data_IF_090255039766
#
_entry.id   IF_090255039766
#
_cell.length_a   1.000
_cell.length_b   1.000
_cell.length_c   1.000
_cell.angle_alpha   90.00
_cell.angle_beta   90.00
_cell.angle_gamma   90.00
#
_symmetry.space_group_name_H-M   'P 1'
#
loop_
_entity.id
_entity.type
_entity.pdbx_description
1 polymer ?
#
# COMPACT_ATOMS: atom_id res chain seq x y z
N UNK A 1 -11.68 0.06 0.44
CA UNK A 1 -10.21 0.45 0.12
C UNK A 1 -9.83 -0.26 1.28
N UNK A 2 -8.21 -0.45 0.94
CA UNK A 2 -7.70 -1.17 1.89
C UNK A 2 -5.77 -0.13 1.73
N UNK A 3 -5.75 0.34 2.93
CA UNK A 3 -4.42 1.23 3.14
C UNK A 3 -3.02 0.68 3.11
N UNK A 4 -2.19 1.14 3.54
CA UNK A 4 -0.54 0.76 3.60
C UNK A 4 -0.10 0.39 4.79
N UNK A 5 1.03 0.11 4.50
CA UNK A 5 1.46 -1.01 5.46
C UNK A 5 1.85 0.38 7.68
N UNK A 6 1.79 1.21 7.17
CA UNK A 6 2.34 2.24 7.85
C UNK A 6 0.71 3.00 8.56
N UNK A 7 0.08 3.19 8.00
CA UNK A 7 -0.66 4.01 8.11
C UNK A 7 -2.02 3.17 8.37
N UNK A 8 -3.19 3.94 9.20
CA UNK A 8 -4.33 3.22 9.46
C UNK A 8 -5.22 3.85 8.32
N UNK A 9 -6.91 3.08 8.30
CA UNK A 9 -7.55 3.37 7.02
C UNK A 9 -7.85 4.24 7.13
N UNK A 10 -7.87 5.25 8.00
CA UNK A 10 -8.25 6.84 8.08
C UNK A 10 -7.44 7.65 6.87
N UNK A 11 -6.00 7.03 6.75
CA UNK A 11 -5.23 7.79 5.86
C UNK A 11 -6.05 7.94 4.21
N UNK A 12 -6.55 6.90 3.84
CA UNK A 12 -7.57 7.08 2.82
C UNK A 12 -8.84 7.72 2.89
N UNK A 13 -9.42 8.19 4.09
CA UNK A 13 -10.73 8.69 4.10
C UNK A 13 -11.08 9.61 3.14
N UNK A 14 -10.05 10.48 3.13
CA UNK A 14 -10.15 11.88 1.73
C UNK A 14 -10.87 11.33 0.70
N UNK A 15 -9.85 10.21 0.36
CA UNK A 15 -9.94 9.85 -0.86
C UNK A 15 -11.31 8.63 -0.73
N UNK A 16 -11.51 8.48 -0.12
CA UNK A 16 -13.00 7.59 0.55
C UNK A 16 -14.37 8.38 -0.23
N UNK A 17 -14.60 9.74 0.81
CA UNK A 17 -15.20 10.73 0.77
C UNK A 17 -15.14 11.04 -0.76
N UNK A 18 -14.66 11.43 -1.42
CA UNK A 18 -14.61 11.94 -2.84
C UNK A 18 -15.17 10.56 -3.76
N UNK A 19 -14.80 9.06 -3.38
CA UNK A 19 -15.76 8.57 -3.75
C UNK A 19 -17.05 8.58 -3.86
N UNK A 20 -17.35 8.76 -2.21
CA UNK A 20 -19.12 8.68 -1.73
C UNK A 20 -19.88 9.74 -2.60
N UNK A 21 -18.75 10.97 -3.03
CA UNK A 21 -19.85 12.28 -3.25
C UNK A 21 -19.49 11.63 -5.46
N UNK A 22 -19.06 10.69 -5.61
CA UNK A 22 -19.24 10.16 -6.81
C UNK A 22 -20.34 9.34 -6.53
N UNK A 23 -21.08 9.18 -5.76
CA UNK A 23 -22.28 8.08 -5.73
C UNK A 23 -21.67 6.68 -5.81
N UNK A 24 -20.76 6.35 -4.75
CA UNK A 24 -20.00 5.46 -4.93
C UNK A 24 -20.49 4.54 -3.18
N UNK A 25 -20.81 3.79 -2.88
CA UNK A 25 -20.65 3.06 -1.58
C UNK A 25 -19.15 2.70 -1.38
N UNK A 26 -18.49 3.07 -0.36
CA UNK A 26 -17.33 3.13 0.22
C UNK A 26 -17.02 1.76 1.77
N UNK A 27 -16.13 1.05 1.55
CA UNK A 27 -15.70 -0.05 3.24
C UNK A 27 -14.59 0.77 3.29
N UNK A 28 -14.32 1.07 4.30
CA UNK A 28 -12.80 1.45 5.16
C UNK A 28 -12.81 0.67 5.79
N UNK A 29 -11.64 -0.25 6.35
CA UNK A 29 -11.31 -1.11 7.74
C UNK A 29 -9.85 -0.95 7.89
N UNK A 30 -9.24 -1.00 9.31
CA UNK A 30 -8.18 -1.19 9.42
C UNK A 30 -7.68 -2.70 9.14
N UNK A 31 -6.49 -2.72 8.83
CA UNK A 31 -5.68 -4.08 8.44
C UNK A 31 -5.24 -4.50 9.51
N UNK A 32 -5.45 -5.85 10.02
CA UNK A 32 -4.92 -6.12 11.40
C UNK A 32 -3.39 -6.09 11.88
N UNK A 33 -3.81 -5.44 12.72
CA UNK A 33 -2.35 -4.97 13.95
C UNK A 33 -2.84 -3.62 13.17
N UNK A 34 -3.51 -2.54 12.85
CA UNK A 34 -3.13 -1.36 12.33
C UNK A 34 -4.29 -0.48 12.90
N UNK A 35 -4.35 0.81 13.04
CA UNK A 35 -5.69 1.59 13.38
C UNK A 35 -6.14 0.67 14.63
N UNK A 36 -7.46 0.31 14.85
CA UNK A 36 -7.82 -0.02 16.00
C UNK A 36 -8.52 -1.29 15.83
N UNK A 37 -7.71 -2.26 14.45
CA UNK A 37 -8.06 -3.63 14.36
C UNK A 37 -6.98 -4.22 15.45
N UNK A 38 -7.48 -5.65 16.12
CA UNK A 38 -6.36 -6.42 16.72
C UNK A 38 -5.56 -7.01 15.87
N UNK A 39 -4.12 -7.82 16.55
CA UNK A 39 -3.24 -8.29 15.56
C UNK A 39 -3.41 -9.58 16.26
N UNK A 40 -3.51 -10.47 15.10
CA UNK A 40 -3.01 -12.12 15.82
C UNK A 40 -2.02 -12.29 16.15
N UNK A 41 -2.10 -12.78 17.20
CA UNK A 41 -0.50 -13.22 17.93
C UNK A 41 0.03 -14.07 17.42
N UNK A 42 -0.52 -15.74 17.10
CA UNK A 42 0.02 -16.49 16.23
C UNK A 42 -0.11 -17.52 14.74
N UNK A 43 -0.68 -16.06 14.42
CA UNK A 43 -0.44 -16.51 12.69
C UNK A 43 0.27 -15.27 12.19
N UNK A 44 1.11 -15.57 10.89
CA UNK A 44 1.89 -14.90 9.72
C UNK A 44 0.73 -13.82 8.72
N UNK A 45 1.04 -12.60 9.13
CA UNK A 45 0.64 -11.70 8.26
C UNK A 45 0.96 -12.23 7.30
N UNK A 46 0.07 -13.09 6.34
CA UNK A 46 0.63 -13.62 5.10
C UNK A 46 -0.74 -12.92 4.18
N UNK A 47 -0.30 -13.13 3.10
CA UNK A 47 -1.85 -13.07 1.74
C UNK A 47 -3.02 -13.83 2.40
N UNK A 48 -2.96 -14.84 2.78
CA UNK A 48 -4.04 -15.85 3.01
C UNK A 48 -4.58 -14.90 4.25
N UNK A 49 -4.27 -14.96 5.20
CA UNK A 49 -4.60 -13.68 6.48
C UNK A 49 -5.36 -12.80 6.17
N UNK A 50 -4.54 -11.76 5.15
CA UNK A 50 -5.11 -10.88 4.44
C UNK A 50 -6.42 -10.63 3.72
N UNK A 51 -6.53 -12.10 2.74
CA UNK A 51 -7.38 -11.86 1.82
C UNK A 51 -8.91 -12.52 2.91
N UNK A 52 -8.86 -13.51 3.82
CA UNK A 52 -9.57 -13.57 4.79
C UNK A 52 -10.18 -12.26 5.73
N UNK A 53 -9.62 -11.37 6.04
CA UNK A 53 -9.74 -10.16 6.53
C UNK A 53 -10.56 -9.29 5.71
N UNK A 54 -10.38 -8.85 4.60
CA UNK A 54 -11.42 -8.66 3.51
C UNK A 54 -12.93 -9.51 3.61
N UNK A 55 -12.45 -10.68 3.33
CA UNK A 55 -13.63 -11.65 3.65
C UNK A 55 -14.93 -11.03 4.84
N UNK A 56 -13.98 -10.81 6.01
CA UNK A 56 -14.75 -10.67 7.06
C UNK A 56 -15.28 -9.46 7.26
N UNK A 57 -14.83 -8.01 6.58
CA UNK A 57 -15.35 -6.90 6.36
C UNK A 57 -16.34 -6.70 5.72
N UNK A 58 -16.18 -7.51 4.40
CA UNK A 58 -17.36 -7.28 3.61
C UNK A 58 -18.45 -8.00 4.11
N UNK A 59 -18.30 -9.31 4.70
CA UNK A 59 -19.70 -10.01 5.55
C UNK A 59 -20.15 -9.86 6.75
N UNK A 60 -19.25 -9.09 7.36
CA UNK A 60 -19.87 -8.29 8.97
C UNK A 60 -20.45 -7.03 8.30
N UNK A 61 -20.72 -6.63 7.05
CA UNK A 61 -21.17 -5.12 6.58
C UNK A 61 -22.58 -4.89 6.51
N UNK A 62 -23.57 -4.16 7.23
CA UNK A 62 -24.92 -4.69 7.18
C UNK A 62 -25.33 -4.59 5.33
N UNK A 63 -24.08 -4.16 4.77
CA UNK A 63 -24.77 -3.70 2.75
C UNK A 63 -24.16 -4.94 2.10
N UNK A 64 -24.78 -5.62 1.45
CA UNK A 64 -24.53 -6.57 0.28
C UNK A 64 -23.51 -5.89 -0.35
N UNK A 65 -22.59 -6.80 -0.30
CA UNK A 65 -21.34 -6.30 -1.47
C UNK A 65 -20.92 -7.18 -2.29
N UNK A 66 -20.88 -8.36 -2.26
CA UNK A 66 -20.96 -9.59 -2.95
C UNK A 66 -22.05 -9.80 -4.57
N UNK A 67 -23.68 -8.89 -4.44
CA UNK A 67 -23.94 -9.67 -5.46
C UNK A 67 -23.63 -7.87 -6.45
N UNK A 68 -23.45 -8.89 -7.50
CA UNK A 68 -22.57 -8.47 -9.06
C UNK A 68 -21.08 -7.53 -8.76
N UNK A 69 -20.61 -8.20 -7.69
CA UNK A 69 -19.07 -7.87 -7.77
C UNK A 69 -18.84 -6.36 -7.30
N UNK A 70 -17.70 -6.37 -6.33
CA UNK A 70 -17.13 -5.00 -6.32
C UNK A 70 -15.39 -4.62 -6.49
N UNK A 71 -15.65 -3.79 -6.64
CA UNK A 71 -14.53 -2.54 -6.72
C UNK A 71 -13.46 -2.57 -5.35
N UNK A 72 -11.72 -2.87 -5.82
CA UNK A 72 -11.23 -2.81 -4.77
C UNK A 72 -10.15 -1.69 -5.45
N UNK A 73 -9.88 -1.05 -4.35
CA UNK A 73 -8.71 0.35 -4.72
C UNK A 73 -7.67 0.09 -3.77
N UNK A 74 -6.81 -0.14 -3.61
CA UNK A 74 -5.19 -0.94 -2.86
C UNK A 74 -3.99 0.15 -2.74
N UNK A 75 -3.71 0.50 -1.63
CA UNK A 75 -2.75 1.17 -1.65
C UNK A 75 -1.31 0.47 -0.93
N UNK A 76 -0.21 1.11 -1.56
CA UNK A 76 1.29 0.15 -0.75
C UNK A 76 0.60 -1.42 -0.62
N UNK A 77 1.08 -2.04 -0.22
CA UNK A 77 0.90 -3.12 0.92
C UNK A 77 -0.74 -3.32 0.92
N UNK A 78 -1.51 -2.62 0.53
CA UNK A 78 -3.08 -2.67 0.31
C UNK A 78 -3.11 -3.22 -1.33
N UNK A 79 -2.42 -2.78 -2.22
CA UNK A 79 -1.98 -3.07 -3.45
C UNK A 79 -2.15 -4.42 -3.94
N UNK A 80 -0.68 -4.50 -3.29
CA UNK A 80 -0.53 -6.10 -3.33
C UNK A 80 -0.93 -7.02 -2.32
N UNK A 81 -2.11 -6.78 -1.08
CA UNK A 81 -2.66 -7.69 -0.98
C UNK A 81 -3.95 -7.46 -1.88
N UNK A 82 -4.39 -6.49 -2.42
CA UNK A 82 -5.38 -6.45 -3.92
C UNK A 82 -5.66 -7.68 -4.93
N UNK A 83 -4.45 -7.32 -5.27
CA UNK A 83 -3.64 -8.57 -6.30
C UNK A 83 -4.41 -9.82 -5.94
N UNK A 84 -3.48 -10.29 -4.97
CA UNK A 84 -3.63 -11.84 -4.34
C UNK A 84 -5.54 -12.35 -3.86
N UNK A 85 -5.64 -10.67 -3.19
CA UNK A 85 -7.67 -11.29 -3.89
C UNK A 85 -8.18 -11.55 -4.65
N UNK A 86 -7.97 -10.11 -5.57
CA UNK A 86 -8.69 -10.37 -6.79
C UNK A 86 -8.18 -12.30 -7.70
N UNK A 87 -6.97 -12.26 -7.38
CA UNK A 87 -6.19 -13.43 -8.09
C UNK A 87 -7.43 -15.00 -7.11
N UNK A 88 -7.47 -14.81 -6.14
CA UNK A 88 -8.00 -16.13 -5.94
C UNK A 88 -9.72 -15.87 -5.35
N UNK A 89 -9.91 -14.93 -5.69
CA UNK A 89 -11.64 -14.49 -5.72
C UNK A 89 -11.97 -13.72 -6.80
N UNK A 90 -11.35 -13.85 -8.39
CA UNK A 90 -11.90 -13.15 -9.36
C UNK A 90 -13.45 -12.97 -9.49
N UNK A 91 -14.25 -13.78 -9.23
CA UNK A 91 -15.71 -13.61 -9.88
C UNK A 91 -15.94 -12.29 -8.80
N UNK A 92 -15.22 -12.25 -7.79
CA UNK A 92 -15.93 -11.08 -6.59
C UNK A 92 -15.17 -9.95 -7.23
N UNK A 93 -14.11 -9.53 -7.77
CA UNK A 93 -13.57 -7.95 -8.09
C UNK A 93 -14.06 -7.60 -9.00
N UNK A 94 -14.49 -6.57 -9.53
CA UNK A 94 -14.87 -6.56 -10.37
C UNK A 94 -14.16 -5.35 -11.40
N UNK A 95 -13.66 -4.36 -10.83
CA UNK A 95 -12.61 -3.68 -10.93
C UNK A 95 -11.66 -3.36 -9.70
N UNK A 96 -10.57 -3.52 -10.20
CA UNK A 96 -9.41 -3.62 -9.36
C UNK A 96 -8.33 -2.48 -9.73
N UNK A 97 -7.62 -0.84 -9.15
CA UNK A 97 -7.28 -0.17 -9.06
C UNK A 97 -6.18 -0.50 -7.97
N UNK A 98 -4.91 -0.26 -8.07
CA UNK A 98 -3.71 0.12 -7.51
C UNK A 98 -2.95 1.56 -7.20
N UNK A 99 -2.66 1.30 -6.21
CA UNK A 99 -1.84 3.10 -5.69
C UNK A 99 -0.68 2.57 -5.72
N UNK A 100 0.21 2.87 -6.20
CA UNK A 100 1.94 2.52 -5.66
C UNK A 100 2.09 1.25 -5.22
N UNK A 101 1.17 0.07 -6.03
CA UNK A 101 0.92 -1.09 -5.33
C UNK A 101 2.88 -1.54 -5.25
N UNK A 102 2.26 -2.28 -3.71
CA UNK A 102 3.49 -3.64 -3.72
C UNK A 102 3.18 -5.14 -4.34
N UNK A 103 4.41 -5.42 -4.17
CA UNK A 103 4.54 -7.11 -4.80
C UNK A 103 4.99 -7.39 -6.25
N UNK A 104 5.65 -6.53 -7.09
CA UNK A 104 7.05 -6.42 -7.61
C UNK A 104 7.96 -5.68 -7.19
N UNK A 105 8.23 -5.46 -5.79
CA UNK A 105 9.28 -4.52 -5.75
C UNK A 105 10.62 -5.27 -5.66
N UNK A 106 11.66 -4.61 -6.67
CA UNK A 106 12.83 -5.08 -7.35
C UNK A 106 13.65 -5.73 -6.14
N UNK A 107 13.87 -7.45 -5.88
CA UNK A 107 14.82 -7.45 -5.19
C UNK A 107 16.06 -6.37 -4.48
N UNK A 108 16.59 -6.17 -5.45
CA UNK A 108 18.04 -5.18 -5.33
C UNK A 108 17.65 -3.85 -3.88
N UNK A 109 16.81 -3.44 -4.12
CA UNK A 109 15.79 -2.55 -3.18
C UNK A 109 16.02 -2.67 -1.83
N UNK A 110 16.02 -3.92 -1.45
CA UNK A 110 16.16 -4.70 -0.15
C UNK A 110 18.01 -5.14 -0.10
N UNK A 111 18.45 -4.25 0.89
CA UNK A 111 20.05 -4.58 1.05
C UNK A 111 20.16 -5.87 1.69
N UNK A 112 21.29 -6.23 1.90
CA UNK A 112 21.94 -7.37 2.74
C UNK A 112 21.44 -7.22 4.15
N UNK A 113 21.34 -6.11 4.43
CA UNK A 113 21.46 -6.04 6.06
C UNK A 113 19.75 -6.00 6.29
N UNK A 114 19.04 -4.86 5.68
CA UNK A 114 17.76 -5.43 5.28
C UNK A 114 16.91 -7.20 5.47
N UNK A 115 17.47 -7.66 4.56
CA UNK A 115 17.65 -9.56 4.49
C UNK A 115 17.98 -10.17 5.55
N UNK A 116 18.86 -10.09 6.04
CA UNK A 116 19.33 -10.20 7.69
C UNK A 116 18.38 -10.14 8.62
N UNK A 117 17.99 -8.65 8.84
CA UNK A 117 17.29 -8.26 9.46
C UNK A 117 15.62 -8.89 9.44
N UNK A 118 15.21 -9.21 8.51
CA UNK A 118 14.11 -9.74 8.40
C UNK A 118 14.01 -11.50 8.49
N UNK A 119 14.95 -12.27 8.32
CA UNK A 119 15.29 -13.73 8.40
C UNK A 119 14.98 -14.06 9.57
N UNK A 120 15.13 -15.47 9.63
CA UNK A 120 14.35 -16.28 10.61
C UNK A 120 15.79 -16.14 11.68
N UNK A 121 16.63 -15.85 11.26
CA UNK A 121 18.22 -15.79 12.08
C UNK A 121 17.86 -14.70 13.56
N UNK A 122 17.22 -13.45 12.71
CA UNK A 122 17.28 -12.83 13.94
C UNK A 122 15.78 -12.46 14.79
N UNK A 123 16.37 -12.72 16.31
CA UNK A 123 14.97 -12.79 16.93
C UNK A 123 13.80 -11.56 17.24
N UNK A 124 12.67 -12.09 16.91
CA UNK A 124 11.46 -10.98 16.68
C UNK A 124 11.05 -9.96 17.44
N UNK A 125 11.83 -9.88 18.79
CA UNK A 125 11.92 -8.60 19.59
C UNK A 125 13.33 -8.08 19.55
N UNK A 126 14.62 -8.40 18.72
CA UNK A 126 15.27 -7.61 17.94
C UNK A 126 14.61 -6.79 16.75
N UNK A 127 14.58 -7.65 16.25
CA UNK A 127 13.94 -6.93 14.48
C UNK A 127 12.96 -5.72 15.22
N UNK A 128 11.78 -6.42 16.14
CA UNK A 128 10.86 -5.31 16.36
C UNK A 128 11.20 -3.87 17.53
N UNK A 129 12.28 -4.24 18.18
CA UNK A 129 12.85 -3.00 18.53
C UNK A 129 14.00 -2.12 17.77
N UNK A 130 14.40 -2.55 16.82
CA UNK A 130 14.50 -1.94 15.53
C UNK A 130 13.84 -1.24 14.69
N UNK A 131 12.97 -1.97 14.32
CA UNK A 131 11.72 -1.42 13.39
C UNK A 131 11.06 0.13 14.18
N UNK A 132 10.87 -0.75 15.26
CA UNK A 132 10.03 0.28 16.37
C UNK A 132 10.83 1.86 16.68
N UNK A 133 11.88 1.70 16.94
CA UNK A 133 13.12 2.95 17.01
C UNK A 133 13.10 3.80 15.51
N UNK A 134 13.23 2.74 14.40
CA UNK A 134 13.09 3.65 13.18
C UNK A 134 11.91 3.96 12.54
N UNK A 135 10.75 3.54 13.27
CA UNK A 135 9.32 4.14 13.03
C UNK A 135 9.21 5.20 13.49
N UNK A 136 9.93 6.05 15.25
CA UNK A 136 9.93 6.73 15.53
C UNK A 136 10.28 7.97 15.06
N UNK A 137 11.34 7.38 14.35
CA UNK A 137 12.50 8.40 13.43
C UNK A 137 11.83 9.25 12.25
N UNK A 138 10.80 8.69 12.00
CA UNK A 138 10.01 9.02 10.81
C UNK A 138 9.93 7.77 9.75
N UNK A 139 9.59 7.97 8.50
CA UNK A 139 8.89 7.11 7.51
C UNK A 139 9.93 6.30 7.23
N UNK A 140 10.05 5.15 7.09
CA UNK A 140 11.03 3.81 6.58
C UNK A 140 11.04 3.71 5.41
N UNK A 141 12.56 4.87 4.59
CA UNK A 141 12.95 4.38 3.52
C UNK A 141 13.86 3.70 3.40
N UNK A 142 13.75 2.68 1.91
CA UNK A 142 14.49 1.86 1.70
C UNK A 142 16.41 2.33 1.29
N UNK A 143 17.15 1.82 1.78
CA UNK A 143 18.71 2.34 1.28
C UNK A 143 18.70 2.29 -0.10
N UNK A 144 19.22 3.40 -0.23
CA UNK A 144 19.84 3.65 -1.27
C UNK A 144 20.52 3.33 -2.28
N UNK A 145 20.70 2.36 -3.59
CA UNK A 145 21.48 1.81 -4.32
C UNK A 145 22.67 2.70 -4.72
N UNK A 146 23.25 2.29 -3.95
CA UNK A 146 24.96 3.46 -4.92
C UNK A 146 25.11 2.81 -6.36
N UNK A 147 24.25 3.45 -7.48
CA UNK A 147 24.63 3.43 -8.41
C UNK A 147 25.30 4.16 -9.27
N UNK A 148 26.46 3.69 -9.63
CA UNK A 148 27.50 4.51 -10.25
C UNK A 148 27.20 5.28 -11.72
N UNK A 149 26.74 5.85 -11.95
CA UNK A 149 26.02 6.20 -13.12
C UNK A 149 25.74 7.78 -13.31
N UNK A 150 26.49 8.87 -13.42
CA UNK A 150 25.96 10.15 -13.40
C UNK A 150 25.24 11.02 -14.34
N UNK A 151 24.77 10.07 -15.06
CA UNK A 151 23.28 10.72 -15.92
C UNK A 151 21.92 10.41 -16.21
N UNK A 152 21.78 10.10 -14.94
CA UNK A 152 20.06 9.96 -14.02
C UNK A 152 20.38 10.84 -12.52
N UNK A 153 19.58 11.84 -12.01
CA UNK A 153 19.93 12.05 -10.78
C UNK A 153 18.96 11.08 -10.40
N UNK A 154 18.23 9.91 -10.45
CA UNK A 154 17.72 9.37 -9.77
C UNK A 154 17.91 9.25 -8.21
N UNK A 155 16.55 9.04 -7.82
CA UNK A 155 15.74 9.41 -6.64
C UNK A 155 16.79 9.23 -4.91
N UNK A 156 18.13 8.94 -5.70
CA UNK A 156 19.16 8.34 -4.77
C UNK A 156 20.17 9.52 -3.95
N UNK A 157 20.11 10.77 -4.50
CA UNK A 157 21.65 11.43 -4.47
C UNK A 157 21.16 12.45 -3.11
N UNK A 158 19.86 12.56 -3.50
CA UNK A 158 19.02 14.23 -2.06
C UNK A 158 18.27 13.57 -1.24
N UNK A 159 18.37 12.79 -0.70
CA UNK A 159 17.67 12.13 0.37
C UNK A 159 18.29 11.80 1.76
N UNK A 160 19.19 12.20 1.84
CA UNK A 160 20.13 12.70 3.68
C UNK A 160 19.32 13.69 4.25
N UNK A 161 17.91 13.67 4.39
CA UNK A 161 17.73 14.27 5.99
C UNK A 161 16.27 15.27 5.34
N UNK A 162 15.56 15.12 4.18
CA UNK A 162 14.51 15.53 3.92
C UNK A 162 13.53 14.93 4.13
N UNK A 163 12.65 14.51 5.01
CA UNK A 163 11.22 14.44 5.10
C UNK A 163 10.78 14.59 3.98
N UNK A 164 9.32 14.30 3.08
CA UNK A 164 8.58 14.84 2.43
C UNK A 164 8.10 16.24 3.44
N UNK A 165 8.21 17.22 2.93
CA UNK A 165 7.06 17.82 4.30
C UNK A 165 5.93 18.12 3.72
N UNK A 166 4.78 17.51 2.53
CA UNK A 166 3.83 16.73 2.58
C UNK A 166 3.00 15.93 3.34
N UNK A 167 4.62 14.77 3.59
CA UNK A 167 4.08 13.88 4.66
C UNK A 167 3.61 13.90 6.29
N UNK A 168 5.08 15.33 6.49
CA UNK A 168 4.47 15.70 7.86
C UNK A 168 3.55 16.76 8.24
N UNK A 169 2.69 17.50 6.97
CA UNK A 169 2.04 18.53 7.15
C UNK A 169 0.68 17.80 6.74
N UNK A 170 0.39 17.03 6.03
CA UNK A 170 -0.92 16.63 5.39
C UNK A 170 -1.60 16.06 6.62
N UNK A 171 -3.13 16.81 6.78
CA UNK A 171 -4.20 16.67 7.51
C UNK A 171 -4.91 15.46 7.33
N UNK A 172 -5.24 14.38 7.56
CA UNK A 172 -6.07 13.53 7.16
C UNK A 172 -7.36 13.48 7.59
N UNK A 173 -7.75 14.50 8.50
CA UNK A 173 -9.25 14.85 8.50
C UNK A 173 -9.43 16.49 9.10
N UNK A 174 -10.24 17.11 7.86
CA UNK A 174 -10.65 18.25 7.96
C UNK A 174 -11.34 18.79 8.89
N UNK A 175 -11.19 19.88 10.05
CA UNK A 175 -11.15 20.36 10.88
C UNK A 175 -10.31 19.83 12.00
N UNK A 176 -9.14 19.18 12.24
CA UNK A 176 -8.43 18.38 12.75
C UNK A 176 -7.35 18.59 12.47
N UNK A 177 -6.23 19.66 12.70
CA UNK A 177 -5.28 20.10 12.24
C UNK A 177 -4.18 18.90 12.93
N UNK A 178 -4.19 18.63 14.01
CA UNK A 178 -2.94 18.36 14.61
C UNK A 178 -2.98 16.46 13.84
N UNK A 179 -4.34 16.36 13.46
CA UNK A 179 -3.91 15.10 13.15
C UNK A 179 -3.69 14.38 11.32
N UNK A 180 -2.16 14.46 11.75
CA UNK A 180 -1.49 14.28 10.54
C UNK A 180 -1.25 12.81 10.06
N UNK A 181 -0.06 12.27 8.98
CA UNK A 181 0.21 10.92 8.98
C UNK A 181 0.82 10.72 9.87
N UNK A 182 1.60 11.44 10.11
CA UNK A 182 3.46 11.25 11.51
C UNK A 182 2.60 10.84 13.03
N UNK A 183 1.58 11.79 13.13
CA UNK A 183 0.74 11.60 14.48
C UNK A 183 -0.12 10.62 14.11
N UNK A 184 -0.78 9.77 13.35
CA UNK A 184 -1.44 8.70 13.03
C UNK A 184 -0.43 7.59 13.05
N UNK A 185 0.62 7.56 12.80
CA UNK A 185 1.80 6.61 12.83
C UNK A 185 2.12 6.51 14.22
N UNK A 186 2.34 7.29 14.81
CA UNK A 186 2.80 7.70 16.48
C UNK A 186 1.88 7.04 17.52
N UNK A 187 0.46 7.59 17.18
CA UNK A 187 -0.64 6.96 17.96
C UNK A 187 -0.12 5.63 17.80
N UNK A 188 -0.43 4.92 17.18
CA UNK A 188 -0.40 3.48 16.84
C UNK A 188 0.71 3.04 17.55
N UNK A 189 1.94 3.21 17.45
CA UNK A 189 3.52 2.82 18.11
C UNK A 189 3.19 3.31 19.70
N UNK A 190 2.39 4.47 20.17
CA UNK A 190 2.15 4.71 21.36
C UNK A 190 1.11 3.57 21.80
N UNK A 191 -0.13 3.14 21.13
CA UNK A 191 -1.33 2.83 21.68
C UNK A 191 -1.56 1.64 21.23
N UNK A 192 -0.87 1.13 20.24
CA UNK A 192 -1.25 -0.33 19.63
C UNK A 192 -0.13 -1.34 19.57
N UNK A 193 -0.54 -2.50 20.91
CA UNK A 193 0.57 -2.77 20.91
C UNK A 193 0.78 -4.34 20.19
N UNK A 194 0.23 -4.18 19.34
CA UNK A 194 0.65 -5.26 18.13
C UNK A 194 0.69 -4.53 16.93
N UNK A 195 1.25 -3.39 16.87
CA UNK A 195 1.29 -2.53 15.56
C UNK A 195 2.48 -2.72 15.11
N UNK A 196 4.01 -2.67 15.98
CA UNK A 196 5.10 -2.91 15.42
C UNK A 196 5.50 -4.38 15.01
N UNK A 197 4.63 -5.66 15.55
CA UNK A 197 4.89 -7.00 15.26
C UNK A 197 3.98 -7.02 13.83
N UNK A 198 3.09 -6.53 13.88
CA UNK A 198 2.33 -6.69 12.65
C UNK A 198 2.74 -6.23 11.74
N UNK A 199 2.89 -5.68 12.11
CA UNK A 199 4.47 -4.33 10.94
C UNK A 199 5.45 -5.34 10.33
N UNK A 200 6.07 -5.88 11.18
CA UNK A 200 7.56 -6.80 10.58
C UNK A 200 7.03 -7.89 10.33
N UNK A 201 5.96 -8.42 10.83
CA UNK A 201 5.07 -9.89 10.28
C UNK A 201 4.66 -9.58 8.78
N UNK A 202 3.79 -8.48 8.50
CA UNK A 202 3.78 -8.27 7.00
C UNK A 202 4.96 -7.86 5.65
N UNK A 203 6.10 -7.64 6.40
CA UNK A 203 7.34 -7.45 5.44
C UNK A 203 8.01 -8.87 5.48
N UNK A 204 7.76 -9.85 6.40
CA UNK A 204 8.60 -10.82 6.17
C UNK A 204 7.33 -12.44 5.11
N UNK A 205 6.05 -11.49 5.61
CA UNK A 205 5.42 -13.12 4.59
C UNK A 205 4.34 -12.50 3.95
N UNK A 206 3.82 -11.02 3.87
CA UNK A 206 2.84 -10.48 3.24
C UNK A 206 3.50 -10.31 1.22
N UNK A 207 2.49 -9.60 0.84
CA UNK A 207 2.54 -9.90 -0.91
C UNK A 207 3.55 -8.32 -0.82
N UNK A 208 4.69 -7.96 -0.65
CA UNK A 208 5.25 -7.10 -0.53
C UNK A 208 6.36 -7.17 -2.17
N UNK A 209 6.91 -8.13 -2.25
CA UNK A 209 8.07 -8.66 -3.37
C UNK A 209 7.65 -9.90 -3.99
N UNK A 210 8.41 -10.33 -4.99
CA UNK A 210 7.82 -11.69 -5.77
C UNK A 210 6.53 -12.26 -5.90
N UNK A 211 5.96 -11.28 -6.28
CA UNK A 211 4.26 -12.00 -6.41
C UNK A 211 4.49 -12.13 -8.03
N UNK A 212 4.95 -11.94 -9.18
CA UNK A 212 4.98 -11.93 -10.30
C UNK A 212 3.94 -13.09 -10.66
N UNK A 213 3.80 -14.21 -10.08
CA UNK A 213 2.80 -15.77 -10.76
C UNK A 213 1.34 -14.81 -10.08
N UNK A 214 1.31 -13.87 -9.02
CA UNK A 214 -0.51 -13.39 -8.61
C UNK A 214 -0.47 -12.60 -9.60
N UNK A 215 0.49 -11.36 -10.11
CA UNK A 215 0.20 -10.91 -10.95
C UNK A 215 -0.09 -10.66 -12.54
N UNK A 216 0.49 -11.90 -13.34
CA UNK A 216 0.54 -12.76 -14.37
C UNK A 216 -1.55 -13.28 -14.16
N UNK A 217 -1.72 -13.66 -13.60
CA UNK A 217 -2.98 -14.25 -13.71
C UNK A 217 -4.13 -12.99 -13.37
N UNK A 218 -3.55 -11.55 -13.48
CA UNK A 218 -4.45 -10.11 -14.04
C UNK A 218 -4.39 -10.19 -15.36
N UNK A 219 -3.67 -10.77 -15.76
CA UNK A 219 -3.83 -11.08 -17.82
C UNK A 219 -5.02 -11.46 -18.15
N UNK A 220 -5.21 -12.80 -17.00
CA UNK A 220 -6.70 -13.14 -17.74
C UNK A 220 -8.16 -12.65 -17.43
N UNK A 221 -7.90 -11.40 -17.12
CA UNK A 221 -9.19 -10.24 -16.93
C UNK A 221 -9.77 -10.00 -17.91
N UNK A 222 -10.78 -9.46 -18.28
CA UNK A 222 -11.74 -9.40 -19.28
C UNK A 222 -11.58 -7.75 -18.88
N UNK A 223 -11.40 -7.08 -18.03
CA UNK A 223 -11.13 -5.70 -17.41
C UNK A 223 -10.01 -5.35 -17.25
N UNK A 224 -9.35 -4.48 -17.80
CA UNK A 224 -8.05 -3.52 -17.27
C UNK A 224 -7.90 -3.30 -15.94
N UNK A 225 -6.55 -3.09 -15.49
CA UNK A 225 -6.47 -2.82 -14.05
C UNK A 225 -6.31 -1.62 -14.34
N UNK A 226 -6.44 -0.58 -13.41
CA UNK A 226 -5.82 1.14 -13.14
C UNK A 226 -4.74 0.97 -12.58
N UNK A 227 -3.82 1.11 -12.37
CA UNK A 227 -2.21 1.48 -12.00
C UNK A 227 -1.84 2.76 -11.80
N UNK A 228 -1.55 3.33 -11.01
CA UNK A 228 -1.35 5.11 -10.45
C UNK A 228 -0.03 4.73 -9.29
N UNK A 229 0.89 5.69 -10.37
CA UNK A 229 2.35 5.90 -9.67
C UNK A 229 2.56 6.88 -9.17
N UNK A 230 3.30 7.51 -7.81
CA UNK A 230 3.99 8.47 -8.16
C UNK A 230 5.42 8.91 -8.72
N UNK A 231 5.30 9.83 -9.07
CA UNK A 231 6.68 10.39 -10.10
C UNK A 231 7.91 10.29 -9.06
N UNK A 232 8.07 10.90 -8.11
CA UNK A 232 9.22 11.08 -6.90
C UNK A 232 8.64 9.84 -6.05
N UNK A 233 8.20 8.87 -6.16
CA UNK A 233 8.16 7.61 -5.20
C UNK A 233 9.50 6.91 -4.86
N UNK A 234 10.10 7.05 -3.61
CA UNK A 234 11.70 6.82 -3.71
C UNK A 234 11.09 5.39 -2.56
N UNK A 235 10.07 4.56 -2.54
CA UNK A 235 9.33 3.27 -2.30
C UNK A 235 9.28 1.94 -3.45
N UNK A 236 8.53 2.76 -4.27
CA UNK A 236 8.31 1.85 -5.61
C UNK A 236 8.29 2.94 -6.74
N UNK A 237 9.32 2.90 -7.63
CA UNK A 237 10.00 3.06 -8.49
C UNK A 237 9.39 3.22 -9.56
N UNK A 238 8.40 4.47 -9.79
CA UNK A 238 7.48 4.41 -11.16
C UNK A 238 7.58 4.27 -12.35
N UNK A 239 8.90 3.85 -12.60
CA UNK A 239 9.62 3.52 -14.52
C UNK A 239 9.42 1.64 -14.15
N UNK A 240 10.68 1.00 -12.84
CA UNK A 240 10.43 -0.09 -12.81
C UNK A 240 9.03 -0.39 -12.62
N UNK A 241 8.35 -0.34 -11.82
CA UNK A 241 7.19 -0.74 -11.84
C UNK A 241 6.31 -0.87 -13.25
N UNK A 242 6.26 0.47 -14.09
CA UNK A 242 5.62 0.52 -15.24
C UNK A 242 6.21 -0.54 -15.93
N UNK A 243 7.71 -1.12 -15.97
CA UNK A 243 8.47 -2.08 -17.01
C UNK A 243 7.94 -3.37 -16.15
N UNK A 244 7.44 -3.76 -14.94
CA UNK A 244 7.58 -5.74 -14.71
C UNK A 244 5.65 -5.36 -14.70
N UNK A 245 4.86 -4.56 -14.62
CA UNK A 245 3.88 -4.51 -15.05
C UNK A 245 3.37 -4.57 -15.98
N UNK A 246 3.99 -3.80 -16.84
CA UNK A 246 3.26 -4.26 -18.76
C UNK A 246 3.99 -5.56 -19.17
N UNK A 247 4.94 -6.31 -18.38
CA UNK A 247 5.83 -7.30 -19.02
C UNK A 247 4.86 -8.38 -18.36
N UNK A 248 4.75 -8.43 -17.26
CA UNK A 248 3.58 -9.85 -16.57
C UNK A 248 2.38 -9.49 -16.82
N UNK A 249 1.66 -8.14 -17.03
CA UNK A 249 0.44 -8.25 -16.94
C UNK A 249 -0.36 -8.07 -18.82
N UNK A 250 0.95 -7.32 -19.27
CA UNK A 250 0.28 -6.89 -20.76
C UNK A 250 -0.12 -5.55 -20.65
N UNK A 251 0.71 -4.66 -21.30
CA UNK A 251 0.17 -3.29 -21.63
C UNK A 251 -1.27 -2.79 -21.70
N UNK A 252 -1.74 -3.94 -22.85
CA UNK A 252 -3.06 -3.65 -23.16
C UNK A 252 -3.95 -4.05 -22.03
N UNK A 253 -3.41 -4.48 -21.13
CA UNK A 253 -4.40 -5.38 -19.91
C UNK A 253 -4.30 -4.06 -18.81
N UNK A 254 -3.50 -3.07 -18.77
CA UNK A 254 -3.72 -2.07 -17.84
C UNK A 254 -3.66 -0.72 -18.27
N UNK A 255 -4.28 0.14 -17.32
CA UNK A 255 -4.21 1.41 -17.82
C UNK A 255 -3.21 2.25 -16.71
N UNK A 256 -2.45 2.74 -17.32
CA UNK A 256 -1.00 3.60 -16.40
C UNK A 256 -1.52 4.92 -16.50
N UNK A 257 -0.81 5.22 -15.11
CA UNK A 257 -1.11 6.87 -14.89
C UNK A 257 -0.06 7.42 -13.61
N UNK A 258 0.66 8.46 -13.92
CA UNK A 258 1.73 8.81 -13.12
C UNK A 258 1.09 10.02 -12.53
N UNK A 259 0.74 10.43 -11.03
CA UNK A 259 0.89 11.57 -10.23
C UNK A 259 2.36 12.00 -9.71
N UNK A 260 2.36 13.69 -9.99
CA UNK A 260 3.72 14.46 -9.79
C UNK A 260 3.20 14.17 -8.38
N UNK A 261 3.85 13.23 -7.47
CA UNK A 261 4.20 13.47 -5.96
C UNK A 261 4.98 11.80 -5.79
N UNK A 262 4.78 12.05 -4.04
CA UNK A 262 5.74 11.05 -3.65
C UNK A 262 4.94 9.78 -3.20
N UNK A 263 5.64 9.00 -2.49
CA UNK A 263 4.72 7.58 -1.99
C UNK A 263 3.05 7.70 -1.63
N UNK A 264 3.11 8.99 -0.75
CA UNK A 264 1.86 9.34 -0.19
C UNK A 264 0.53 10.01 -1.07
N UNK A 265 0.75 9.85 -2.47
CA UNK A 265 0.15 10.85 -3.30
C UNK A 265 -1.19 10.32 -3.05
N UNK A 266 -1.75 8.91 -2.55
CA UNK A 266 -2.99 9.03 -2.28
C UNK A 266 -3.81 9.48 -0.95
N UNK A 267 -2.92 10.31 -0.37
CA UNK A 267 -3.38 10.67 0.88
C UNK A 267 -3.58 12.36 0.64
N UNK A 268 -2.06 12.42 0.09
CA UNK A 268 -2.33 14.04 -0.60
C UNK A 268 -2.48 14.78 -1.36
N UNK A 269 -2.50 14.08 -2.53
CA UNK A 269 -3.14 14.27 -4.35
C UNK A 269 -4.65 13.28 -4.31
N UNK A 270 -5.56 13.23 -3.28
CA UNK A 270 -6.50 12.51 -3.14
C UNK A 270 -7.49 12.82 -4.55
N UNK A 271 -7.66 14.33 -4.78
CA UNK A 271 -8.53 14.62 -5.55
C UNK A 271 -8.01 14.19 -6.46
N UNK A 272 -6.80 13.90 -7.42
CA UNK A 272 -6.14 13.96 -8.44
C UNK A 272 -6.42 12.11 -8.46
N UNK A 273 -6.27 11.20 -7.85
CA UNK A 273 -6.36 9.77 -7.43
C UNK A 273 -8.11 9.64 -7.90
N UNK A 274 -9.17 10.85 -7.14
CA UNK A 274 -9.90 10.64 -7.46
C UNK A 274 -10.73 10.32 -9.28
N UNK A 275 -10.39 11.68 -9.70
CA UNK A 275 -10.31 11.86 -10.69
C UNK A 275 -10.33 10.81 -12.03
N UNK A 276 -9.40 10.75 -11.64
CA UNK A 276 -8.23 9.30 -12.16
C UNK A 276 -9.43 8.24 -12.26
N UNK A 277 -9.85 7.51 -11.27
CA UNK A 277 -10.75 6.71 -10.97
C UNK A 277 -12.50 6.72 -11.38
N UNK A 278 -12.31 7.75 -11.15
CA UNK A 278 -13.76 8.35 -12.21
C UNK A 278 -14.21 8.10 -13.45
N UNK A 279 -12.74 8.65 -14.01
CA UNK A 279 -12.50 8.63 -15.64
C UNK A 279 -12.42 6.74 -15.89
N UNK A 280 -11.86 5.94 -15.08
CA UNK A 280 -11.47 4.67 -15.29
C UNK A 280 -13.01 4.10 -14.73
N UNK A 281 -13.46 4.25 -14.22
CA UNK A 281 -15.08 3.65 -13.90
C UNK A 281 -15.94 4.42 -14.91
N UNK A 282 -15.83 5.53 -15.77
CA UNK A 282 -17.06 6.15 -16.62
C UNK A 282 -18.01 6.92 -15.49
N UNK A 283 -17.65 7.53 -14.39
CA UNK A 283 -18.78 7.38 -13.38
C UNK A 283 -18.67 9.45 -13.48
#
# INVERSE_FOLDING_TARGET
LIHGISTPCLSLGKLAHALVKLGCRVILFDLFGRGYSDSPADLPLDSRLYSTEILIAITSSPIPWTPGGFSIVGYSLGGGIAVDFTTAFPSMVKSLVLLAPAGLIRPYHFDWVSRLMYSDHVPDWLLEWTVERRLRGGPIRPPVAKTGDEKNPTAGAEIKGNRDPEYESTVLVDGRPGLTITEAVKWQLDNHNGFVKAFCSSIKYSSIEQREEAWKKLAEREDQVLVIAGKTDPVIIADELMEDVFKVVGEENVRWRVVNSAHEFPITRWEEVADEIRSFWGI
#
